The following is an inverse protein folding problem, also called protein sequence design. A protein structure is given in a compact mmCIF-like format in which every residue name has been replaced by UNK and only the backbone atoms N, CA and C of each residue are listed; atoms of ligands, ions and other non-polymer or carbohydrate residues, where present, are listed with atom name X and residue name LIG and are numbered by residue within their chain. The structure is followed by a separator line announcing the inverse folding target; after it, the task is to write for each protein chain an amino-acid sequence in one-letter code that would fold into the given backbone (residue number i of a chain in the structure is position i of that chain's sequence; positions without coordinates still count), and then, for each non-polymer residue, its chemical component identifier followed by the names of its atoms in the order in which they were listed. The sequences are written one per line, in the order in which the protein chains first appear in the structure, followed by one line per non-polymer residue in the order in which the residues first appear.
data_IF_036590294273
#
_entry.id   IF_036590294273
#
_cell.length_a   1.000
_cell.length_b   1.000
_cell.length_c   1.000
_cell.angle_alpha   90.00
_cell.angle_beta   90.00
_cell.angle_gamma   90.00
#
_symmetry.space_group_name_H-M   'P 1'
#
loop_
_entity.id
_entity.type
_entity.pdbx_description
1 polymer ?
#
# COMPACT_ATOMS: atom_id res chain seq x y z
N UNK A 1 55.91 2.79 38.13
CA UNK A 1 55.85 2.49 36.54
C UNK A 1 54.03 2.05 36.98
N UNK A 2 53.59 1.71 38.10
CA UNK A 2 51.82 1.41 38.19
C UNK A 2 51.34 2.48 38.23
N UNK A 3 51.47 3.69 38.63
CA UNK A 3 50.65 4.86 38.92
C UNK A 3 50.12 5.46 37.59
N UNK A 4 51.62 5.41 36.82
CA UNK A 4 51.55 6.04 35.51
C UNK A 4 50.61 5.38 34.36
N UNK A 5 50.40 3.96 34.84
CA UNK A 5 49.87 2.89 33.41
C UNK A 5 48.08 3.12 34.19
N UNK A 6 47.36 3.57 35.32
CA UNK A 6 46.66 3.80 35.88
C UNK A 6 45.81 5.51 35.13
N UNK A 7 46.82 6.43 35.29
CA UNK A 7 46.01 7.67 35.04
C UNK A 7 46.26 7.51 33.19
N UNK A 8 47.32 6.94 32.36
CA UNK A 8 46.71 7.14 31.62
C UNK A 8 46.06 6.53 30.89
N UNK A 9 45.48 5.07 31.21
CA UNK A 9 44.22 4.32 31.12
C UNK A 9 42.91 5.23 31.49
N UNK A 10 42.95 5.68 32.70
CA UNK A 10 41.76 6.45 32.65
C UNK A 10 41.65 7.86 31.84
N UNK A 11 42.29 8.62 31.16
CA UNK A 11 42.75 9.32 30.28
C UNK A 11 42.34 8.96 28.70
N UNK A 12 42.52 7.93 28.54
CA UNK A 12 42.42 7.25 27.37
C UNK A 12 40.75 6.63 27.47
N UNK A 13 39.69 6.71 28.53
CA UNK A 13 38.99 6.13 28.58
C UNK A 13 38.04 6.98 28.45
N UNK A 14 38.28 8.51 28.91
CA UNK A 14 37.62 9.42 29.28
C UNK A 14 37.38 10.04 27.42
N UNK A 15 38.63 10.15 27.21
CA UNK A 15 38.53 10.29 25.85
C UNK A 15 37.76 9.44 24.91
N UNK A 16 37.86 8.23 24.90
CA UNK A 16 36.82 7.32 23.81
C UNK A 16 35.20 7.74 24.68
N UNK A 17 35.43 8.03 25.89
CA UNK A 17 33.68 8.35 26.63
C UNK A 17 32.93 9.70 25.87
N UNK A 18 34.31 10.55 25.55
CA UNK A 18 33.68 12.17 25.17
C UNK A 18 33.81 11.98 23.75
N UNK A 19 34.58 11.10 22.74
CA UNK A 19 34.11 11.08 21.35
C UNK A 19 33.19 10.18 21.12
N UNK A 20 32.75 9.33 21.75
CA UNK A 20 30.99 9.00 21.93
C UNK A 20 30.18 9.89 22.25
N UNK A 21 30.23 10.45 23.06
CA UNK A 21 29.02 11.46 23.18
C UNK A 21 29.23 12.52 21.92
N UNK A 22 30.13 12.89 21.19
CA UNK A 22 30.17 13.96 20.41
C UNK A 22 30.02 13.18 18.86
N UNK A 23 29.46 12.13 18.55
CA UNK A 23 29.28 11.42 17.34
C UNK A 23 27.41 10.92 17.57
N UNK A 24 26.71 11.09 18.95
CA UNK A 24 25.34 11.34 18.17
C UNK A 24 24.89 12.15 17.29
N UNK A 25 24.02 11.33 16.27
CA UNK A 25 24.07 13.03 15.55
C UNK A 25 22.66 13.36 16.16
N UNK A 26 23.32 14.89 16.08
CA UNK A 26 22.18 15.62 16.59
C UNK A 26 20.58 16.01 16.10
N UNK A 27 19.95 15.79 16.86
CA UNK A 27 18.51 15.50 16.23
C UNK A 27 18.39 16.90 15.99
N UNK A 28 18.73 17.19 14.63
CA UNK A 28 18.42 19.06 14.15
C UNK A 28 16.81 18.88 14.60
N UNK A 29 16.50 19.47 15.21
CA UNK A 29 14.98 20.51 15.32
C UNK A 29 14.48 20.63 13.94
N UNK A 30 14.10 19.40 12.72
CA UNK A 30 13.72 20.32 11.42
C UNK A 30 12.51 19.66 11.89
N UNK A 31 11.65 21.12 11.81
CA UNK A 31 10.23 21.36 11.63
C UNK A 31 9.70 20.01 11.10
N UNK A 32 8.44 19.25 11.73
CA UNK A 32 7.65 18.52 11.45
C UNK A 32 7.36 18.53 9.90
N UNK A 33 7.18 17.81 8.79
CA UNK A 33 7.18 18.21 7.23
C UNK A 33 5.57 16.94 7.42
N UNK A 34 4.24 17.71 7.39
CA UNK A 34 3.11 17.29 7.04
C UNK A 34 3.13 16.68 5.86
N UNK A 35 2.63 15.54 5.46
CA UNK A 35 2.43 14.93 3.53
C UNK A 35 1.40 14.33 3.98
N UNK A 36 0.49 14.78 2.94
CA UNK A 36 -0.94 13.63 2.78
C UNK A 36 -0.76 12.92 1.83
N UNK A 37 -1.43 11.32 2.97
CA UNK A 37 -1.56 10.65 2.08
C UNK A 37 -2.39 9.94 1.95
N UNK A 38 -2.94 9.76 0.53
CA UNK A 38 -4.18 8.84 0.01
C UNK A 38 -4.09 7.51 -0.32
N UNK A 39 -4.72 6.86 0.37
CA UNK A 39 -4.53 5.18 0.00
C UNK A 39 -5.88 4.97 -0.66
N UNK A 40 -6.29 3.81 -1.00
CA UNK A 40 -7.13 2.95 -2.14
C UNK A 40 -8.34 2.60 -0.98
N UNK A 41 -7.62 2.12 -0.25
CA UNK A 41 -8.77 1.57 0.99
C UNK A 41 -8.08 0.95 2.50
N UNK A 42 -8.92 0.87 3.51
CA UNK A 42 -8.48 0.34 4.41
C UNK A 42 -7.92 -1.02 4.36
N UNK A 43 -6.97 -1.29 4.58
CA UNK A 43 -6.96 -3.14 4.30
C UNK A 43 -5.66 -3.52 5.45
N UNK A 44 -5.91 -4.39 6.00
CA UNK A 44 -5.02 -5.54 6.71
C UNK A 44 -3.48 -5.18 5.43
N UNK A 45 -3.64 -5.60 4.43
CA UNK A 45 -2.41 -5.65 3.54
C UNK A 45 -1.56 -4.42 3.80
N UNK A 46 -2.08 -3.73 4.38
CA UNK A 46 -1.53 -2.14 4.47
C UNK A 46 -0.60 -2.07 6.15
N UNK A 47 -0.79 -2.84 6.83
CA UNK A 47 -1.02 -3.13 8.29
C UNK A 47 0.63 -2.51 8.47
N UNK A 48 1.69 -2.73 7.98
CA UNK A 48 2.52 -2.12 8.28
C UNK A 48 3.25 -0.59 7.72
N UNK A 49 2.25 -0.16 6.92
CA UNK A 49 1.82 1.66 6.97
C UNK A 49 1.65 2.06 8.54
N UNK A 50 0.21 1.02 8.73
CA UNK A 50 -0.60 1.91 9.93
C UNK A 50 0.33 1.66 11.38
N UNK A 51 1.08 0.64 11.63
CA UNK A 51 1.68 0.62 12.56
C UNK A 51 2.96 1.50 12.56
N UNK A 52 3.69 1.80 11.60
CA UNK A 52 4.25 3.12 11.50
C UNK A 52 3.86 4.22 11.92
N UNK A 53 2.88 4.91 11.41
CA UNK A 53 2.38 5.59 12.01
C UNK A 53 1.61 5.91 13.31
N UNK A 54 0.66 4.91 13.98
CA UNK A 54 0.73 4.07 14.90
C UNK A 54 2.15 4.25 16.24
N UNK A 55 3.21 4.27 15.59
CA UNK A 55 4.46 3.80 16.75
C UNK A 55 4.90 5.29 16.58
N UNK A 56 4.49 5.93 15.69
CA UNK A 56 5.65 7.81 15.62
C UNK A 56 6.73 7.15 14.70
N UNK A 57 7.03 6.08 13.67
CA UNK A 57 8.57 6.06 13.34
C UNK A 57 8.75 7.11 12.00
N UNK A 58 7.19 7.75 11.56
CA UNK A 58 7.67 9.22 10.48
C UNK A 58 7.99 9.78 11.65
N UNK A 59 7.18 10.42 12.78
CA UNK A 59 7.67 11.62 13.54
C UNK A 59 9.27 11.15 13.98
N UNK A 60 9.36 10.59 14.10
CA UNK A 60 11.15 10.14 14.28
C UNK A 60 11.74 10.78 13.40
N UNK A 61 11.77 10.46 12.07
CA UNK A 61 12.17 10.73 10.55
C UNK A 61 11.59 12.45 10.27
N UNK A 62 11.00 13.06 11.11
CA UNK A 62 10.50 14.44 10.97
C UNK A 62 9.21 14.78 10.01
N UNK A 63 8.47 13.48 9.62
CA UNK A 63 7.53 13.54 8.78
C UNK A 63 6.13 13.48 9.96
N UNK A 64 4.76 14.04 9.43
CA UNK A 64 3.89 13.82 9.99
C UNK A 64 2.74 13.28 8.43
N UNK A 65 2.62 12.25 9.30
CA UNK A 65 1.43 11.96 8.24
C UNK A 65 0.21 11.60 8.45
N UNK A 66 -0.85 12.62 6.96
CA UNK A 66 -1.98 12.79 6.96
C UNK A 66 -2.69 12.24 6.04
N UNK A 67 -3.05 10.78 6.62
CA UNK A 67 -3.90 9.67 5.77
C UNK A 67 -5.37 9.92 5.60
N UNK A 68 -5.69 9.82 4.72
CA UNK A 68 -6.94 9.56 3.35
C UNK A 68 -7.21 8.47 2.68
N UNK A 69 -8.15 8.12 2.19
CA UNK A 69 -8.91 7.31 1.59
C UNK A 69 -9.82 7.46 0.28
N UNK A 70 -9.53 7.06 -0.89
CA UNK A 70 -9.62 7.44 -2.11
C UNK A 70 -10.46 6.75 -2.45
N UNK A 71 -10.94 5.33 -1.77
CA UNK A 71 -11.93 4.61 -2.60
C UNK A 71 -12.16 3.84 -3.73
N UNK A 72 -10.33 3.81 -4.18
CA UNK A 72 -10.25 3.26 -5.54
C UNK A 72 -8.87 3.80 -6.18
N UNK A 73 -8.02 2.81 -6.87
CA UNK A 73 -7.40 3.40 -7.34
C UNK A 73 -6.90 4.72 -8.37
N UNK A 74 -8.10 4.80 -9.13
CA UNK A 74 -8.50 6.20 -10.12
C UNK A 74 -8.71 7.60 -9.08
N UNK A 75 -9.16 7.27 -8.25
CA UNK A 75 -9.45 8.01 -7.26
C UNK A 75 -8.15 8.41 -6.46
N UNK A 76 -7.50 7.84 -6.13
CA UNK A 76 -6.35 8.22 -5.53
C UNK A 76 -5.14 8.77 -6.34
N UNK A 77 -5.14 8.38 -7.81
CA UNK A 77 -4.64 8.79 -8.78
C UNK A 77 -5.06 10.07 -9.33
N UNK A 78 -6.05 10.88 -9.20
CA UNK A 78 -7.08 11.80 -9.53
C UNK A 78 -6.18 13.27 -8.60
N UNK A 79 -6.31 12.41 -7.14
CA UNK A 79 -6.56 13.22 -5.82
C UNK A 79 -4.36 13.49 -5.80
N UNK A 80 -3.24 12.93 -6.82
CA UNK A 80 -2.09 13.14 -6.10
C UNK A 80 -2.16 13.98 -7.37
N UNK A 81 -2.57 14.01 -8.62
CA UNK A 81 -2.47 14.90 -10.33
C UNK A 81 -3.08 16.01 -9.95
N UNK A 82 -3.81 16.53 -9.50
CA UNK A 82 -4.98 17.38 -8.48
C UNK A 82 -4.15 17.95 -7.48
N UNK A 83 -3.14 17.70 -7.07
CA UNK A 83 -2.22 18.12 -6.10
C UNK A 83 -3.08 18.47 -4.54
N UNK A 84 -3.75 17.46 -4.60
CA UNK A 84 -4.67 17.19 -3.17
C UNK A 84 -4.24 16.28 -1.82
N UNK A 85 -3.45 15.79 -2.46
CA UNK A 85 -2.29 14.92 -1.92
C UNK A 85 -1.29 14.73 -2.17
N UNK A 86 -0.36 14.45 -1.75
CA UNK A 86 1.39 14.62 -1.65
C UNK A 86 1.98 12.89 -2.32
N UNK A 87 1.53 11.99 -1.67
CA UNK A 87 1.56 10.65 -1.86
C UNK A 87 0.74 9.81 -2.47
N UNK A 88 0.21 8.77 -3.80
CA UNK A 88 -0.56 7.98 -3.68
C UNK A 88 -0.54 6.65 -3.07
N UNK A 89 -0.62 6.07 -2.30
CA UNK A 89 -0.73 4.01 -2.38
C UNK A 89 -1.76 3.68 -2.80
N UNK A 90 -1.67 3.50 -4.16
CA UNK A 90 -2.51 2.51 -5.01
C UNK A 90 -1.55 1.33 -5.78
N UNK A 91 -1.76 0.56 -6.40
CA UNK A 91 -1.47 -0.30 -7.39
C UNK A 91 -1.22 0.44 -8.51
N UNK A 92 0.13 0.20 -9.21
CA UNK A 92 1.23 0.57 -10.31
C UNK A 92 0.04 0.90 -11.29
N UNK A 93 -0.81 0.55 -11.82
CA UNK A 93 -1.73 0.50 -12.69
C UNK A 93 -2.27 1.83 -13.23
N UNK A 94 -2.47 2.26 -11.59
CA UNK A 94 -3.23 3.80 -12.25
C UNK A 94 -2.08 4.91 -12.75
N UNK A 95 -1.08 4.40 -12.74
CA UNK A 95 0.53 5.36 -13.43
C UNK A 95 0.44 5.07 -14.55
N UNK A 96 0.69 3.53 -14.60
CA UNK A 96 0.70 3.09 -15.94
C UNK A 96 -0.49 4.12 -17.35
N UNK A 97 -1.85 3.70 -16.59
CA UNK A 97 -2.59 4.55 -17.64
C UNK A 97 -2.90 5.75 -17.79
N UNK A 98 -2.04 6.48 -17.05
CA UNK A 98 -2.02 8.45 -17.06
C UNK A 98 -0.24 8.37 -17.95
N UNK A 99 0.58 7.61 -18.00
CA UNK A 99 1.55 7.54 -18.98
C UNK A 99 1.47 6.98 -20.20
N UNK A 100 0.27 6.10 -20.79
CA UNK A 100 -0.33 5.84 -22.01
C UNK A 100 -1.15 6.97 -22.33
N UNK A 101 -1.91 7.81 -21.88
CA UNK A 101 -2.40 8.56 -22.88
C UNK A 101 -1.50 10.05 -22.85
N UNK A 102 -0.33 9.75 -22.80
CA UNK A 102 0.99 10.86 -23.49
C UNK A 102 0.87 12.34 -22.72
N UNK A 103 0.67 11.97 -21.49
CA UNK A 103 0.46 13.55 -20.80
C UNK A 103 1.71 13.65 -20.28
N UNK A 104 2.17 14.91 -19.96
CA UNK A 104 3.33 15.42 -19.70
C UNK A 104 3.77 15.35 -18.26
N UNK A 105 2.63 15.59 -17.98
CA UNK A 105 3.00 15.21 -16.13
C UNK A 105 2.29 13.89 -15.91
N UNK A 106 2.81 12.76 -14.93
CA UNK A 106 2.74 12.02 -14.52
C UNK A 106 3.05 11.75 -13.51
N UNK A 107 2.64 10.64 -12.07
CA UNK A 107 3.02 10.16 -11.27
C UNK A 107 4.63 9.16 -11.56
N UNK A 108 4.89 8.96 -11.05
CA UNK A 108 6.39 7.79 -10.10
C UNK A 108 5.91 7.17 -9.26
N UNK A 109 6.09 6.01 -9.72
CA UNK A 109 6.41 4.97 -8.78
C UNK A 109 7.51 4.86 -7.86
N UNK A 110 7.74 5.33 -6.45
CA UNK A 110 9.08 5.51 -6.04
C UNK A 110 9.47 3.86 -4.86
N UNK A 111 8.00 3.75 -4.35
CA UNK A 111 8.22 2.57 -3.47
C UNK A 111 6.78 1.55 -3.37
N UNK A 112 7.48 0.48 -3.15
CA UNK A 112 7.04 -1.28 -2.85
C UNK A 112 6.59 -1.52 -1.30
N UNK A 113 5.10 -1.44 -0.90
CA UNK A 113 4.57 -1.54 0.57
C UNK A 113 4.08 -3.02 0.56
N UNK A 114 3.65 -3.45 -0.46
CA UNK A 114 3.20 -4.86 -0.98
C UNK A 114 3.72 -5.67 -1.73
N UNK A 115 4.36 -6.69 -1.54
CA UNK A 115 4.94 -7.92 -3.04
C UNK A 115 3.75 -8.47 -3.44
N UNK A 116 2.68 -8.48 -3.26
CA UNK A 116 1.89 -9.71 -3.96
C UNK A 116 0.38 -9.74 -3.89
N UNK A 117 -0.70 -9.39 -4.60
CA UNK A 117 -1.87 -9.33 -4.51
C UNK A 117 -2.40 -10.14 -3.35
N UNK A 118 -3.26 -9.56 -2.75
CA UNK A 118 -3.59 -10.38 -1.41
C UNK A 118 -5.35 -10.89 -1.80
N UNK A 119 -6.00 -11.02 -2.86
CA UNK A 119 -7.16 -10.72 -3.42
C UNK A 119 -7.48 -12.47 -3.32
N UNK A 120 -8.84 -12.72 -2.66
CA UNK A 120 -9.06 -14.21 -2.57
C UNK A 120 -10.57 -14.50 -3.34
N UNK A 121 -10.70 -15.48 -3.85
CA UNK A 121 -11.96 -15.83 -4.39
C UNK A 121 -12.95 -16.31 -3.14
N UNK A 122 -13.87 -15.85 -2.87
CA UNK A 122 -14.77 -16.44 -1.80
C UNK A 122 -16.44 -16.96 -2.43
N UNK A 123 -16.63 -17.94 -1.36
CA UNK A 123 -18.20 -18.76 -2.03
C UNK A 123 -18.88 -18.60 -1.02
N UNK A 124 -20.40 -17.91 -1.01
CA UNK A 124 -21.08 -18.88 0.29
C UNK A 124 -21.54 -20.31 0.78
N UNK A 125 -20.91 -20.65 -0.39
CA UNK A 125 -21.13 -22.17 -0.30
C UNK A 125 -20.21 -23.12 -0.22
N UNK A 126 -19.57 -24.00 0.35
CA UNK A 126 -18.51 -25.00 0.56
C UNK A 126 -18.55 -25.45 -0.60
N UNK A 127 -17.69 -26.05 -1.00
CA UNK A 127 -17.21 -26.59 -2.59
C UNK A 127 -16.11 -27.05 -1.96
N UNK A 128 -15.46 -28.61 -2.36
CA UNK A 128 -14.66 -29.27 -1.64
C UNK A 128 -13.74 -29.73 -3.47
N UNK A 129 -14.57 -29.06 -4.10
CA UNK A 129 -13.83 -29.58 -5.87
C UNK A 129 -13.78 -28.27 -6.47
N UNK A 130 -13.65 -26.96 -6.41
CA UNK A 130 -13.52 -25.99 -7.02
C UNK A 130 -12.96 -26.35 -8.33
N UNK A 131 -13.78 -26.11 -9.10
CA UNK A 131 -13.09 -25.45 -10.99
C UNK A 131 -13.69 -24.22 -11.28
N UNK A 132 -12.87 -23.44 -11.85
CA UNK A 132 -12.80 -22.46 -12.54
C UNK A 132 -13.90 -22.36 -13.55
N UNK A 133 -14.82 -23.96 -14.27
CA UNK A 133 -15.42 -23.56 -15.55
C UNK A 133 -16.67 -24.01 -14.26
N UNK A 134 -17.21 -23.91 -12.62
CA UNK A 134 -18.32 -23.39 -11.93
C UNK A 134 -18.00 -21.83 -11.85
N UNK A 135 -17.69 -21.28 -12.52
CA UNK A 135 -17.78 -19.52 -12.26
C UNK A 135 -19.29 -19.64 -13.64
N UNK A 136 -19.30 -20.13 -14.57
CA UNK A 136 -19.93 -20.19 -15.42
C UNK A 136 -21.47 -19.62 -15.50
N UNK A 137 -21.77 -18.28 -16.29
CA UNK A 137 -23.59 -17.80 -15.50
C UNK A 137 -23.43 -17.42 -14.02
N UNK A 138 -22.36 -17.25 -13.21
CA UNK A 138 -22.52 -16.68 -11.19
C UNK A 138 -22.28 -15.11 -12.36
N UNK A 139 -22.43 -14.50 -11.04
CA UNK A 139 -22.06 -13.47 -10.97
C UNK A 139 -20.86 -12.69 -9.56
N UNK A 140 -20.21 -12.40 -9.93
CA UNK A 140 -18.94 -12.00 -8.75
C UNK A 140 -18.50 -10.79 -9.03
N UNK A 141 -18.19 -10.28 -7.69
CA UNK A 141 -17.97 -8.75 -7.38
C UNK A 141 -16.71 -9.14 -7.49
N UNK A 142 -15.31 -8.46 -8.40
CA UNK A 142 -14.20 -8.57 -8.56
C UNK A 142 -13.51 -7.53 -8.11
N UNK A 143 -14.41 -6.41 -7.63
CA UNK A 143 -13.38 -5.23 -7.40
C UNK A 143 -14.13 -3.84 -8.35
N UNK A 144 -13.08 -2.96 -8.81
CA UNK A 144 -13.59 -1.64 -9.85
C UNK A 144 -13.14 -2.28 -11.21
N UNK A 145 -13.57 -2.01 -12.13
CA UNK A 145 -12.97 -2.32 -13.66
C UNK A 145 -11.32 -1.42 -13.91
N UNK A 146 -10.99 -2.12 -13.98
CA UNK A 146 -9.06 -1.70 -14.27
C UNK A 146 -8.48 -1.40 -13.32
N UNK A 147 -8.74 -1.95 -11.91
CA UNK A 147 -7.78 -2.23 -11.05
C UNK A 147 -7.22 -3.73 -10.77
N UNK A 148 -5.74 -3.55 -9.99
CA UNK A 148 -5.16 -4.95 -9.65
C UNK A 148 -6.10 -5.82 -9.68
N UNK A 149 -7.25 -6.32 -8.77
CA UNK A 149 -7.73 -7.46 -8.35
C UNK A 149 -8.81 -7.75 -9.65
N UNK A 150 -9.86 -6.53 -10.24
CA UNK A 150 -10.17 -7.00 -11.39
C UNK A 150 -9.41 -7.77 -12.51
N UNK A 151 -8.44 -6.61 -12.89
CA UNK A 151 -7.42 -7.58 -14.01
C UNK A 151 -6.95 -8.53 -13.79
N UNK A 152 -6.57 -8.63 -12.45
CA UNK A 152 -5.93 -10.19 -12.23
C UNK A 152 -6.93 -10.95 -12.80
N UNK A 153 -8.03 -10.93 -11.87
CA UNK A 153 -9.61 -11.69 -12.08
C UNK A 153 -9.57 -12.03 -13.52
N UNK A 154 -9.64 -11.05 -14.53
CA UNK A 154 -10.09 -11.28 -15.76
C UNK A 154 -8.75 -12.35 -16.53
N UNK A 155 -7.63 -11.77 -16.36
CA UNK A 155 -6.28 -12.58 -16.94
C UNK A 155 -6.65 -14.13 -15.97
N UNK A 156 -6.62 -14.51 -15.02
CA UNK A 156 -7.09 -15.51 -14.74
C UNK A 156 -8.28 -16.56 -15.05
N UNK A 157 -9.11 -16.25 -15.20
CA UNK A 157 -10.58 -16.71 -16.43
C UNK A 157 -9.95 -16.86 -17.81
N UNK A 158 -9.61 -16.06 -18.49
CA UNK A 158 -8.68 -16.32 -19.82
C UNK A 158 -7.75 -17.74 -19.58
N UNK A 159 -6.84 -17.47 -18.88
CA UNK A 159 -6.02 -18.45 -18.50
C UNK A 159 -6.81 -19.77 -18.58
N UNK A 160 -8.00 -19.68 -17.79
CA UNK A 160 -8.58 -21.28 -17.68
C UNK A 160 -9.99 -21.34 -18.35
N UNK A 161 -9.93 -20.85 -19.68
CA UNK A 161 -10.74 -20.85 -20.53
C UNK A 161 -11.85 -20.50 -20.59
N UNK A 162 -12.01 -19.35 -19.51
CA UNK A 162 -13.54 -18.88 -19.50
C UNK A 162 -13.23 -17.03 -20.27
N UNK A 163 -14.68 -16.53 -20.94
CA UNK A 163 -14.46 -15.11 -21.73
C UNK A 163 -15.32 -14.28 -20.49
N UNK A 164 -14.65 -13.68 -19.76
CA UNK A 164 -15.45 -12.73 -18.64
C UNK A 164 -15.79 -11.76 -19.16
N UNK A 165 -16.30 -11.29 -20.41
CA UNK A 165 -17.42 -10.65 -21.10
C UNK A 165 -18.63 -11.67 -21.24
N UNK A 166 -18.69 -12.88 -21.32
CA UNK A 166 -19.82 -13.93 -21.96
C UNK A 166 -20.06 -14.98 -21.19
N UNK A 167 -18.97 -15.49 -20.05
CA UNK A 167 -19.31 -16.94 -19.86
C UNK A 167 -19.80 -16.21 -18.04
N UNK A 168 -19.97 -15.48 -17.44
CA UNK A 168 -20.07 -14.56 -16.24
C UNK A 168 -20.55 -13.32 -16.32
N UNK A 169 -20.71 -12.99 -15.26
CA UNK A 169 -21.33 -11.03 -15.14
C UNK A 169 -20.55 -10.94 -13.86
N UNK A 170 -19.11 -9.82 -14.34
CA UNK A 170 -18.37 -9.50 -13.34
C UNK A 170 -19.30 -7.97 -13.09
N UNK A 171 -19.59 -7.79 -11.81
CA UNK A 171 -20.15 -6.35 -11.42
C UNK A 171 -19.37 -5.49 -10.88
N UNK A 172 -18.73 -4.71 -11.42
CA UNK A 172 -17.94 -3.63 -11.10
C UNK A 172 -18.82 -2.51 -10.44
N UNK A 173 -19.52 -2.49 -9.98
CA UNK A 173 -20.68 -1.08 -9.65
C UNK A 173 -20.05 -1.30 -8.44
N UNK A 174 -19.98 -2.17 -7.33
CA UNK A 174 -19.60 -2.49 -5.67
C UNK A 174 -18.29 -1.59 -5.40
N UNK A 175 -18.47 -0.40 -4.56
CA UNK A 175 -17.55 0.07 -4.13
C UNK A 175 -16.78 -1.14 -3.24
N UNK A 176 -15.34 -0.27 -3.23
CA UNK A 176 -13.75 -1.70 -2.13
C UNK A 176 -14.51 -2.29 -0.75
N UNK A 177 -15.01 -1.19 0.03
CA UNK A 177 -15.53 -1.11 1.46
C UNK A 177 -17.00 -1.65 1.37
N UNK A 178 -17.37 -1.65 0.28
CA UNK A 178 -19.09 -2.19 0.47
C UNK A 178 -19.10 -3.57 0.10
N UNK A 179 -17.94 -4.37 -1.14
CA UNK A 179 -17.87 -5.56 -1.20
C UNK A 179 -18.52 -6.36 -0.74
N UNK A 180 -17.64 -6.88 1.19
CA UNK A 180 -18.22 -7.76 1.49
C UNK A 180 -19.33 -7.53 2.56
N UNK A 181 -19.97 -6.48 2.19
CA UNK A 181 -21.53 -6.37 2.84
C UNK A 181 -22.60 -7.08 1.80
N UNK A 182 -22.09 -6.25 0.53
CA UNK A 182 -22.99 -6.81 -0.67
C UNK A 182 -23.09 -8.41 -1.30
N UNK A 183 -21.84 -9.21 -0.85
CA UNK A 183 -21.84 -9.95 -1.03
C UNK A 183 -22.75 -11.08 -0.08
N UNK A 184 -22.43 -10.99 1.60
CA UNK A 184 -23.22 -11.27 2.59
C UNK A 184 -24.73 -10.49 2.01
N UNK A 185 -24.88 -9.60 1.72
CA UNK A 185 -26.53 -9.46 1.49
C UNK A 185 -27.48 -10.37 0.56
N UNK A 186 -26.55 -10.80 -0.26
CA UNK A 186 -26.85 -11.71 -1.58
C UNK A 186 -26.86 -10.86 -2.71
N UNK A 187 -26.54 -9.77 -2.63
CA UNK A 187 -26.18 -9.24 -4.46
C UNK A 187 -25.13 -9.96 -5.05
#
# INVERSE_FOLDING_TARGET
VSEICHKVSCLVAVVIAVGFIATRPQKNDTAIKTLKVNEVTRSVFYAPQYVAIANGFFEEEGLKIELTTGQGADNVMTAVLAGQCDIGFCGPEASIYVYNEGKEDYVEVFAQLTKRDGSFLVSKNKTDNFSWQDLKGKTVIPGRKGGVPYMTFEYVLKQNGLNPETDLVLDDSIKFDLMAGAFAGGN
#
